data_IF_078898554473
#
_entry.id   IF_078898554473
#
_cell.length_a   1.000
_cell.length_b   1.000
_cell.length_c   1.000
_cell.angle_alpha   90.00
_cell.angle_beta   90.00
_cell.angle_gamma   90.00
#
_symmetry.space_group_name_H-M   'P 1'
#
loop_
_entity.id
_entity.type
_entity.pdbx_description
1 polymer ?
#
# COMPACT_ATOMS: atom_id res chain seq x y z
N UNK A 1 7.15 13.24 5.59
CA UNK A 1 7.44 14.22 4.18
C UNK A 1 6.64 14.21 3.15
N UNK A 2 5.50 13.15 2.74
CA UNK A 2 4.88 13.15 1.43
C UNK A 2 3.32 13.44 2.10
N UNK A 3 3.19 14.19 3.21
CA UNK A 3 2.00 14.94 3.12
C UNK A 3 1.49 16.06 3.05
N UNK A 4 1.07 16.04 1.18
CA UNK A 4 1.19 17.14 0.35
C UNK A 4 -0.74 17.77 0.43
N UNK A 5 -0.80 19.01 0.19
CA UNK A 5 -2.02 18.87 -0.05
C UNK A 5 -2.80 18.48 -1.71
N UNK A 6 -2.08 18.26 -2.34
CA UNK A 6 -2.21 18.17 -3.98
C UNK A 6 -1.30 17.58 -4.43
N UNK A 7 -1.62 16.80 -5.28
CA UNK A 7 -1.05 15.95 -6.10
C UNK A 7 0.38 16.80 -7.04
N UNK A 8 1.70 16.32 -6.93
CA UNK A 8 2.74 16.97 -7.01
C UNK A 8 3.37 16.23 -8.93
N UNK A 9 2.47 15.29 -9.08
CA UNK A 9 3.63 14.83 -10.48
C UNK A 9 2.05 15.63 -11.17
N UNK A 10 1.96 14.75 -12.67
CA UNK A 10 1.09 14.92 -14.10
C UNK A 10 0.19 13.40 -13.61
N UNK A 11 0.68 12.68 -13.00
CA UNK A 11 0.14 11.13 -13.12
C UNK A 11 -1.31 11.32 -11.74
N UNK A 12 -2.38 11.18 -12.61
CA UNK A 12 -3.82 10.51 -11.66
C UNK A 12 -4.06 9.86 -11.53
N UNK A 13 -3.67 8.51 -12.53
CA UNK A 13 -4.43 7.26 -12.24
C UNK A 13 -4.46 6.76 -11.55
N UNK A 14 -3.62 6.72 -10.21
CA UNK A 14 -3.74 6.32 -9.19
C UNK A 14 -4.96 6.86 -7.89
N UNK A 15 -5.07 7.94 -8.27
CA UNK A 15 -5.79 8.71 -7.29
C UNK A 15 -7.00 8.80 -8.01
N UNK A 16 -7.58 8.82 -9.29
CA UNK A 16 -8.69 8.83 -10.27
C UNK A 16 -9.22 7.41 -9.47
N UNK A 17 -8.41 5.72 -9.68
CA UNK A 17 -8.99 4.92 -9.30
C UNK A 17 -9.35 5.13 -7.54
N UNK A 18 -8.52 5.34 -6.64
CA UNK A 18 -8.74 5.78 -5.24
C UNK A 18 -10.60 6.23 -5.06
N UNK A 19 -10.56 7.57 -5.64
CA UNK A 19 -11.73 8.08 -5.66
C UNK A 19 -12.81 7.50 -5.63
N UNK A 20 -12.95 6.73 -7.28
CA UNK A 20 -13.86 5.78 -7.53
C UNK A 20 -14.32 4.47 -6.09
N UNK A 21 -13.00 4.17 -5.93
CA UNK A 21 -13.51 3.11 -4.96
C UNK A 21 -13.82 3.82 -3.17
N UNK A 22 -14.47 4.97 -3.50
CA UNK A 22 -14.55 6.07 -2.45
C UNK A 22 -13.55 6.00 -1.29
N UNK A 23 -12.07 6.46 -1.17
CA UNK A 23 -11.07 6.77 -0.98
C UNK A 23 -10.81 8.24 -0.63
N UNK A 24 -11.02 8.65 0.35
CA UNK A 24 -11.17 10.27 0.66
C UNK A 24 -9.68 11.07 0.52
N UNK A 25 -10.02 12.29 -0.72
CA UNK A 25 -8.97 12.68 -1.44
C UNK A 25 -7.50 12.84 -0.71
N UNK A 26 -7.69 13.17 0.92
CA UNK A 26 -6.29 13.26 1.58
C UNK A 26 -5.67 12.19 1.46
N UNK A 27 -6.15 11.19 1.51
CA UNK A 27 -5.07 9.69 1.41
C UNK A 27 -5.32 9.23 -0.06
N UNK A 28 -6.04 9.93 -0.64
CA UNK A 28 -5.66 9.62 -2.39
C UNK A 28 -4.56 10.49 -2.95
N UNK A 29 -4.41 11.74 -2.41
CA UNK A 29 -3.56 12.69 -2.68
C UNK A 29 -2.13 11.89 -2.15
N UNK A 30 -1.63 11.40 -1.01
CA UNK A 30 -0.81 10.84 0.01
C UNK A 30 -0.55 9.64 -0.79
N UNK A 31 -1.01 8.88 -1.13
CA UNK A 31 -0.68 7.44 -2.09
C UNK A 31 -0.42 7.79 -3.58
N UNK A 32 -0.64 8.70 -4.21
CA UNK A 32 -1.05 8.84 -5.63
C UNK A 32 0.42 9.46 -5.58
N UNK A 33 0.94 10.43 -4.65
CA UNK A 33 1.97 11.16 -4.54
C UNK A 33 3.36 10.07 -4.48
N UNK A 34 3.11 9.28 -3.39
CA UNK A 34 3.99 7.84 -2.62
C UNK A 34 4.16 7.01 -4.42
N UNK A 35 3.67 6.38 -4.67
CA UNK A 35 3.46 6.10 -6.31
C UNK A 35 4.25 5.88 -7.18
N UNK A 36 4.24 7.50 -7.53
CA UNK A 36 4.87 8.63 -7.95
C UNK A 36 6.24 8.68 -7.77
N UNK A 37 6.82 9.23 -6.41
CA UNK A 37 7.62 9.11 -5.79
C UNK A 37 8.74 7.46 -5.83
N UNK A 38 8.06 6.56 -5.89
CA UNK A 38 8.51 5.45 -5.84
C UNK A 38 8.89 5.08 -7.44
N UNK A 39 8.57 5.59 -8.44
CA UNK A 39 9.45 5.25 -9.69
C UNK A 39 7.92 3.90 -10.06
N UNK A 40 6.90 3.59 -9.55
CA UNK A 40 6.39 2.50 -9.99
C UNK A 40 5.13 2.80 -11.18
N UNK A 41 5.23 1.93 -11.96
CA UNK A 41 4.41 1.55 -13.66
C UNK A 41 2.94 0.81 -12.97
N UNK A 42 3.12 -0.05 -11.85
CA UNK A 42 1.37 -0.69 -12.20
C UNK A 42 1.42 -0.37 -10.81
N UNK A 43 -0.11 -0.70 -10.13
CA UNK A 43 -0.81 -0.46 -9.51
C UNK A 43 -2.08 -1.59 -9.28
N UNK A 44 -2.40 -2.19 -8.04
CA UNK A 44 -3.44 -3.17 -8.34
C UNK A 44 -4.60 -2.51 -6.81
N UNK A 45 -5.30 -2.55 -6.71
CA UNK A 45 -6.18 -2.51 -5.86
C UNK A 45 -7.31 -3.67 -5.36
N UNK A 46 -6.87 -4.40 -4.06
CA UNK A 46 -7.33 -5.38 -3.42
C UNK A 46 -8.49 -4.94 -2.78
N UNK A 47 -9.77 -5.74 -3.45
CA UNK A 47 -11.37 -5.38 -1.97
C UNK A 47 -11.13 -6.96 -1.31
N UNK A 48 -12.36 -7.16 -1.38
CA UNK A 48 -12.90 -8.26 -0.30
C UNK A 48 -12.12 -9.95 -0.86
N UNK A 49 -11.95 -9.59 -2.28
CA UNK A 49 -11.43 -11.02 -2.81
C UNK A 49 -10.21 -10.36 -3.75
N UNK A 50 -8.96 -11.42 -3.38
CA UNK A 50 -7.86 -11.37 -4.16
C UNK A 50 -7.75 -11.42 -5.72
N UNK A 51 -6.93 -10.49 -6.52
CA UNK A 51 -6.77 -10.68 -7.63
C UNK A 51 -5.48 -11.25 -8.24
N UNK A 52 -5.63 -11.16 -9.50
CA UNK A 52 -4.08 -11.96 -9.88
C UNK A 52 -3.07 -10.54 -10.03
N UNK A 53 -1.72 -10.51 -9.91
CA UNK A 53 -0.57 -9.55 -9.87
C UNK A 53 0.03 -9.44 -10.89
N UNK A 54 -0.02 -8.31 -11.85
CA UNK A 54 1.19 -8.51 -13.03
C UNK A 54 2.34 -9.23 -12.61
N UNK A 55 2.98 -9.23 -13.37
CA UNK A 55 4.30 -9.48 -13.11
C UNK A 55 5.62 -8.58 -12.52
N UNK A 56 6.58 -8.85 -12.28
CA UNK A 56 7.48 -7.33 -11.76
C UNK A 56 6.88 -6.77 -10.40
N UNK A 57 7.59 -6.06 -10.11
CA UNK A 57 7.51 -4.89 -9.22
C UNK A 57 6.23 -4.12 -8.79
N UNK A 58 4.85 -3.98 -7.97
CA UNK A 58 3.19 -3.46 -8.41
C UNK A 58 3.56 -2.70 -6.81
N UNK A 59 2.90 -1.93 -7.17
CA UNK A 59 2.04 -1.21 -5.87
C UNK A 59 1.08 -1.56 -5.65
N UNK A 60 0.85 -2.94 -4.67
CA UNK A 60 -0.45 -2.85 -4.44
C UNK A 60 -1.02 -2.61 -3.05
N UNK A 61 -2.44 -2.19 -3.32
CA UNK A 61 -3.48 -1.39 -2.43
C UNK A 61 -3.81 -2.38 -2.07
N UNK A 62 -4.23 -2.53 -0.28
CA UNK A 62 -5.41 -3.61 0.06
C UNK A 62 -6.40 -2.02 0.40
N UNK A 63 -7.76 -2.22 0.24
CA UNK A 63 -8.79 -1.34 0.74
C UNK A 63 -9.29 -1.57 1.87
N UNK A 64 -9.51 -0.88 2.42
CA UNK A 64 -10.30 -1.12 4.01
C UNK A 64 -11.24 -2.62 4.47
N UNK A 65 -11.66 -2.76 3.16
CA UNK A 65 -12.83 -3.87 3.05
C UNK A 65 -12.29 -5.41 3.04
N UNK A 66 -10.36 -5.18 2.73
CA UNK A 66 -9.65 -6.68 2.42
C UNK A 66 -10.01 -7.44 3.61
N UNK A 67 -9.68 -8.51 3.50
CA UNK A 67 -10.53 -9.57 4.46
C UNK A 67 -8.80 -10.01 5.10
N UNK A 68 -8.85 -10.17 5.96
CA UNK A 68 -7.25 -10.60 6.86
C UNK A 68 -6.82 -12.01 6.09
N UNK A 69 -7.61 -13.03 5.75
CA UNK A 69 -7.12 -13.71 4.73
C UNK A 69 -6.22 -13.88 3.34
N UNK A 70 -7.17 -12.47 2.46
CA UNK A 70 -6.91 -12.23 1.50
C UNK A 70 -5.64 -10.80 1.71
N UNK A 71 -5.30 -10.23 2.65
CA UNK A 71 -4.19 -9.69 3.55
C UNK A 71 -3.10 -10.72 3.31
N UNK A 72 -3.30 -11.55 3.90
CA UNK A 72 -2.26 -12.03 4.36
C UNK A 72 -1.66 -12.95 2.97
N UNK A 73 -2.68 -12.97 2.20
CA UNK A 73 -2.41 -14.19 1.30
C UNK A 73 -1.39 -13.28 -0.12
N UNK A 74 -1.88 -11.88 -0.14
CA UNK A 74 -1.41 -10.96 -1.41
C UNK A 74 0.14 -10.03 -0.45
N UNK A 75 -0.03 -10.09 1.09
CA UNK A 75 1.24 -9.78 1.27
C UNK A 75 2.55 -11.02 0.88
N UNK A 76 2.08 -11.97 0.98
CA UNK A 76 3.47 -13.12 0.60
C UNK A 76 3.35 -13.16 -0.98
N UNK A 77 2.25 -12.65 -2.01
CA UNK A 77 2.42 -12.80 -3.16
C UNK A 77 3.68 -10.97 -3.26
N UNK A 78 3.52 -10.22 -2.67
CA UNK A 78 4.13 -9.01 -3.42
C UNK A 78 5.70 -9.38 -2.14
N UNK A 79 5.91 -9.54 -0.99
CA UNK A 79 7.02 -10.12 -0.68
C UNK A 79 8.05 -11.15 -1.73
N UNK A 80 7.24 -12.10 -2.89
CA UNK A 80 7.63 -12.66 -3.37
C UNK A 80 8.45 -11.92 -4.96
N UNK A 81 7.23 -10.90 -5.45
CA UNK A 81 7.68 -10.28 -6.87
C UNK A 81 8.95 -8.94 -6.49
N UNK A 82 8.53 -8.61 -5.50
CA UNK A 82 9.40 -7.12 -4.76
C UNK A 82 8.12 -6.06 -5.33
N UNK A 83 8.35 -4.97 -4.31
CA UNK A 83 7.42 -3.94 -4.45
C UNK A 83 6.65 -3.41 -3.65
N UNK A 84 5.53 -2.90 -2.99
CA UNK A 84 5.15 -2.12 -2.07
C UNK A 84 4.08 -2.57 -2.36
N UNK A 85 3.40 -2.88 -0.72
CA UNK A 85 2.31 -3.10 -0.53
C UNK A 85 1.78 -2.15 0.57
N UNK A 86 -0.01 -1.56 0.42
CA UNK A 86 0.04 -0.31 0.94
C UNK A 86 -1.02 -1.20 1.93
N UNK A 87 -1.71 -1.14 3.23
CA UNK A 87 -2.62 -1.51 4.02
C UNK A 87 -3.47 0.07 4.44
N UNK A 88 -5.06 -0.28 3.87
CA UNK A 88 -5.20 1.53 4.33
C UNK A 88 -6.05 0.56 5.07
N UNK A 89 -6.30 1.65 6.56
CA UNK A 89 -7.04 1.60 8.01
C UNK A 89 -6.29 0.25 8.40
N UNK A 90 -5.30 0.01 9.00
CA UNK A 90 -4.97 -0.86 9.33
C UNK A 90 -5.81 -1.32 10.71
N UNK A 91 -5.41 -0.57 11.27
CA UNK A 91 -6.30 -0.52 12.66
C UNK A 91 -7.74 -0.61 13.09
N UNK A 92 -8.49 -1.02 11.88
CA UNK A 92 -10.01 -0.68 11.42
C UNK A 92 -10.78 -1.82 12.27
N UNK A 93 -9.58 -2.85 12.40
CA UNK A 93 -10.01 -4.29 13.50
C UNK A 93 -8.97 -4.47 14.41
N UNK A 94 -8.84 -5.34 15.54
CA UNK A 94 -7.68 -5.37 16.07
C UNK A 94 -7.12 -6.59 15.58
N UNK A 95 -8.17 -7.43 14.75
CA UNK A 95 -7.57 -8.77 13.99
C UNK A 95 -6.76 -8.82 12.87
N UNK A 96 -7.39 -7.49 12.34
CA UNK A 96 -6.36 -6.53 10.90
C UNK A 96 -4.97 -6.22 11.54
N UNK A 97 -5.04 -5.35 12.22
CA UNK A 97 -3.67 -4.68 12.61
C UNK A 97 -3.12 -5.96 13.38
N UNK A 98 -3.22 -6.95 14.32
CA UNK A 98 -2.43 -8.00 14.41
C UNK A 98 -1.99 -8.53 13.37
N UNK A 99 -2.47 -8.75 11.94
CA UNK A 99 -2.04 -9.60 11.16
C UNK A 99 -1.08 -9.00 10.19
N UNK A 100 -1.78 -7.59 10.37
CA UNK A 100 -0.81 -6.43 9.53
C UNK A 100 0.43 -6.02 10.26
N UNK A 101 0.86 -6.13 12.10
CA UNK A 101 1.94 -6.31 12.32
C UNK A 101 2.76 -7.29 12.55
N UNK A 102 2.36 -8.70 12.07
CA UNK A 102 2.87 -9.80 11.72
C UNK A 102 3.46 -9.93 10.33
N UNK A 103 3.10 -9.35 9.50
CA UNK A 103 3.31 -9.18 8.02
C UNK A 103 4.41 -7.80 7.91
N UNK A 104 4.46 -7.33 8.66
CA UNK A 104 5.25 -5.63 8.57
C UNK A 104 6.84 -6.49 8.81
N UNK A 105 7.01 -7.67 9.55
CA UNK A 105 8.21 -8.07 10.00
C UNK A 105 8.88 -8.78 9.26
N UNK A 106 8.59 -9.39 7.76
CA UNK A 106 8.93 -9.74 6.60
C UNK A 106 9.63 -8.62 5.77
N UNK A 107 9.06 -7.33 6.18
CA UNK A 107 9.40 -6.36 4.85
C UNK A 107 10.84 -5.65 5.13
N UNK A 108 11.74 -4.91 4.46
CA UNK A 108 12.64 -4.31 4.90
C UNK A 108 12.24 -3.08 5.41
N UNK A 109 11.49 -2.13 4.56
CA UNK A 109 10.99 -0.84 4.31
C UNK A 109 9.85 -0.22 5.01
N UNK A 110 9.67 0.21 6.33
CA UNK A 110 8.26 0.35 6.65
C UNK A 110 8.05 1.92 7.07
N UNK A 111 6.85 2.10 6.50
CA UNK A 111 5.77 3.76 6.56
C UNK A 111 4.60 3.23 6.98
N UNK A 112 4.24 4.03 8.28
CA UNK A 112 3.34 3.51 9.29
C UNK A 112 2.54 4.87 9.35
N UNK A 113 1.19 5.08 9.19
CA UNK A 113 0.43 6.03 9.98
C UNK A 113 -0.80 5.25 10.33
N UNK A 114 -1.83 5.77 11.67
CA UNK A 114 -2.92 5.20 11.62
C UNK A 114 -3.76 4.92 10.37
N UNK A 115 -3.67 5.87 9.20
CA UNK A 115 -4.61 5.68 8.14
C UNK A 115 -4.36 4.60 7.01
N UNK A 116 -2.15 4.03 6.95
CA UNK A 116 -1.82 3.95 6.04
C UNK A 116 -0.76 3.77 6.73
N UNK A 117 -0.54 1.81 6.22
CA UNK A 117 0.47 0.91 6.26
C UNK A 117 0.95 0.90 4.97
N UNK A 118 2.60 1.41 4.71
CA UNK A 118 3.07 1.17 3.45
C UNK A 118 4.65 0.35 3.90
N UNK A 119 4.38 -0.54 3.09
CA UNK A 119 6.05 -1.89 3.63
C UNK A 119 6.39 -1.85 1.83
N UNK A 120 7.60 -2.01 2.05
CA UNK A 120 8.44 -2.68 0.67
C UNK A 120 9.56 -3.52 0.58
N UNK A 121 8.79 -4.26 -0.60
CA UNK A 121 9.36 -5.14 -0.35
C UNK A 121 11.04 -5.66 -1.38
N UNK A 122 11.35 -4.48 -1.75
CA UNK A 122 12.64 -4.67 -2.90
C UNK A 122 13.60 -5.00 -1.86
N UNK A 123 14.46 -5.73 -2.33
CA UNK A 123 15.67 -6.32 -1.42
C UNK A 123 16.71 -5.06 -1.47
N UNK A 124 16.64 -4.20 -2.64
CA UNK A 124 17.65 -3.36 -3.03
C UNK A 124 17.44 -2.14 -2.43
N UNK A 125 16.20 -1.80 -1.46
CA UNK A 125 16.30 -1.18 -0.60
C UNK A 125 16.67 -1.51 0.85
N UNK A 126 17.67 -0.34 1.73
CA UNK A 126 17.77 -0.33 3.17
C UNK A 126 17.05 -0.79 4.00
N UNK A 127 16.81 -1.02 5.46
CA UNK A 127 15.72 -1.18 6.41
C UNK A 127 15.57 -0.16 6.69
N UNK A 128 14.03 0.67 6.64
CA UNK A 128 13.96 1.93 7.41
C UNK A 128 12.44 2.09 7.92
N UNK A 129 12.28 2.64 8.64
CA UNK A 129 11.02 3.51 8.84
C UNK A 129 10.77 4.33 9.16
N UNK A 130 9.71 5.10 8.47
CA UNK A 130 9.26 6.53 7.78
C UNK A 130 8.04 6.78 8.79
N UNK A 131 8.03 7.79 9.40
CA UNK A 131 6.35 8.15 9.67
C UNK A 131 5.94 9.31 8.87
N UNK A 132 4.75 8.85 8.38
CA UNK A 132 3.98 9.61 6.97
C UNK A 132 2.57 10.71 8.04
#
# INVERSE_FOLDING_TARGET
>A
VFMKSRITGRDRTLYNALIRHRIGRKNGILLQNLYTHCKMERFVLVGAMDVPLPPGPVFCILLPNTTTETLGFMARKILAQSGCLVVLAPHRSSRRWKVAQQIRQHYRCVSVDRRVMMLYADPKLQPQHYRI
#
